data_IF_624232956621
#
_entry.id   IF_624232956621
#
_cell.length_a   1.000
_cell.length_b   1.000
_cell.length_c   1.000
_cell.angle_alpha   90.00
_cell.angle_beta   90.00
_cell.angle_gamma   90.00
#
_symmetry.space_group_name_H-M   'P 1'
#
loop_
_entity.id
_entity.type
_entity.pdbx_description
1 polymer ?
#
# COMPACT_ATOMS: atom_id res chain seq x y z
N UNK A 1 -7.19 -31.69 -42.46
CA UNK A 1 -7.88 -32.00 -41.39
C UNK A 1 -7.19 -31.47 -40.11
N UNK A 2 -8.16 -30.58 -39.57
CA UNK A 2 -8.52 -29.75 -38.27
C UNK A 2 -9.04 -30.96 -36.99
N UNK A 3 -8.08 -30.82 -36.26
CA UNK A 3 -8.37 -31.97 -35.47
C UNK A 3 -9.34 -31.62 -34.66
N UNK A 4 -10.28 -31.48 -33.50
CA UNK A 4 -11.37 -31.19 -32.84
C UNK A 4 -10.85 -30.34 -31.37
N UNK A 5 -11.66 -29.54 -31.39
CA UNK A 5 -11.54 -28.25 -29.96
C UNK A 5 -12.26 -29.45 -28.97
N UNK A 6 -11.57 -29.38 -28.06
CA UNK A 6 -12.23 -30.37 -26.47
C UNK A 6 -12.46 -29.20 -25.55
N UNK A 7 -13.54 -28.67 -25.35
CA UNK A 7 -14.33 -27.78 -24.43
C UNK A 7 -14.35 -28.63 -23.26
N UNK A 8 -13.58 -28.50 -22.20
CA UNK A 8 -14.37 -28.74 -20.66
C UNK A 8 -14.61 -27.65 -20.33
N UNK A 9 -15.98 -27.89 -19.83
CA UNK A 9 -16.90 -26.73 -18.98
C UNK A 9 -16.30 -27.87 -17.90
N UNK A 10 -15.65 -26.97 -17.11
CA UNK A 10 -16.32 -27.49 -15.03
C UNK A 10 -16.92 -26.33 -14.56
N UNK A 11 -18.26 -26.72 -13.91
CA UNK A 11 -19.06 -25.92 -13.24
C UNK A 11 -19.26 -27.27 -11.87
N UNK A 12 -18.79 -26.68 -11.18
CA UNK A 12 -18.90 -27.39 -9.83
C UNK A 12 -18.10 -26.37 -8.69
N UNK A 13 -18.42 -25.85 -7.62
CA UNK A 13 -20.09 -25.50 -6.77
C UNK A 13 -20.23 -24.67 -6.11
N UNK A 14 -21.34 -24.05 -6.14
CA UNK A 14 -21.33 -23.05 -5.04
C UNK A 14 -21.15 -23.39 -3.57
N UNK A 15 -20.17 -23.97 -2.76
CA UNK A 15 -20.66 -23.06 -1.38
C UNK A 15 -20.64 -21.75 -1.07
N UNK A 16 -21.86 -21.78 -0.34
CA UNK A 16 -22.17 -20.43 0.48
C UNK A 16 -21.21 -20.57 1.60
N UNK A 17 -20.24 -20.61 1.42
CA UNK A 17 -18.99 -19.78 2.59
C UNK A 17 -19.64 -17.95 2.91
N UNK A 18 -20.04 -18.23 3.92
CA UNK A 18 -20.23 -16.96 4.59
C UNK A 18 -18.52 -16.19 3.99
N UNK A 19 -18.10 -15.22 3.20
CA UNK A 19 -17.15 -14.37 3.14
C UNK A 19 -17.63 -13.59 4.17
N UNK A 20 -16.99 -13.72 5.55
CA UNK A 20 -17.26 -12.76 6.90
C UNK A 20 -16.32 -11.67 5.55
N UNK A 21 -17.43 -10.51 5.61
CA UNK A 21 -16.54 -9.12 4.87
C UNK A 21 -15.06 -9.05 5.78
N UNK A 22 -14.08 -8.69 5.02
CA UNK A 22 -12.89 -8.94 5.17
C UNK A 22 -12.77 -7.85 5.92
N UNK A 23 -12.31 -7.68 7.01
CA UNK A 23 -12.12 -6.57 7.99
C UNK A 23 -11.71 -5.34 7.61
N UNK A 24 -12.71 -4.57 8.34
CA UNK A 24 -12.22 -2.83 8.11
C UNK A 24 -11.11 -2.50 7.77
N UNK A 25 -10.43 -2.03 6.80
CA UNK A 25 -9.76 -1.68 6.02
C UNK A 25 -8.70 -0.81 6.51
N UNK A 26 -9.38 0.55 6.61
CA UNK A 26 -9.21 1.68 6.55
C UNK A 26 -9.23 2.55 7.78
N UNK A 27 -8.64 3.31 8.08
CA UNK A 27 -8.72 4.19 9.10
C UNK A 27 -8.62 5.69 9.24
N UNK A 28 -9.18 6.38 9.23
CA UNK A 28 -9.63 8.08 8.78
C UNK A 28 -8.88 8.98 9.75
N UNK A 29 -7.91 9.86 9.54
CA UNK A 29 -7.20 10.82 10.46
C UNK A 29 -7.97 11.93 9.99
N UNK A 30 -8.06 13.29 10.42
CA UNK A 30 -8.17 14.43 10.05
C UNK A 30 -7.02 15.60 10.63
N UNK A 31 -6.65 15.94 9.81
CA UNK A 31 -4.96 17.21 9.65
C UNK A 31 -5.31 18.91 9.41
N UNK A 32 -5.86 19.19 10.80
CA UNK A 32 -5.95 20.70 10.90
C UNK A 32 -5.57 21.84 9.99
N UNK A 33 -4.16 21.21 9.84
CA UNK A 33 -2.84 22.07 9.01
C UNK A 33 -3.61 22.20 7.34
N UNK A 34 -3.37 23.41 7.09
CA UNK A 34 -3.99 24.14 5.92
C UNK A 34 -2.78 24.31 4.84
N UNK A 35 -2.71 23.25 4.11
CA UNK A 35 -1.72 23.14 2.85
C UNK A 35 -2.59 22.95 1.57
N UNK A 36 -1.45 23.38 0.79
CA UNK A 36 -1.99 22.45 -0.67
C UNK A 36 -1.79 21.20 -0.62
N UNK A 37 -2.37 20.78 -1.88
CA UNK A 37 -2.58 18.99 -2.04
C UNK A 37 -1.66 18.46 -2.08
N UNK A 38 -0.59 18.84 -2.22
CA UNK A 38 1.07 18.24 -2.55
C UNK A 38 1.34 18.09 -1.39
N UNK A 39 1.40 18.99 -0.62
CA UNK A 39 1.97 19.39 0.76
C UNK A 39 1.09 18.70 1.68
N UNK A 40 -0.31 18.81 1.79
CA UNK A 40 -0.99 17.85 2.11
C UNK A 40 -1.12 16.42 2.37
N UNK A 41 -0.30 15.62 1.24
CA UNK A 41 -0.32 14.35 1.00
C UNK A 41 1.21 14.27 1.01
N UNK A 42 1.79 14.76 1.15
CA UNK A 42 3.34 14.52 1.63
C UNK A 42 3.03 14.53 3.27
N UNK A 43 2.22 15.06 4.10
CA UNK A 43 2.44 15.27 5.61
C UNK A 43 1.73 13.80 5.62
N UNK A 44 0.57 14.07 5.17
CA UNK A 44 0.07 12.19 5.36
C UNK A 44 0.99 11.00 5.00
N UNK A 45 1.81 10.87 4.30
CA UNK A 45 2.53 10.17 4.04
C UNK A 45 3.84 9.68 5.21
N UNK A 46 4.05 11.08 5.68
CA UNK A 46 5.16 11.17 6.54
C UNK A 46 4.08 10.52 8.17
N UNK A 47 3.18 10.83 8.53
CA UNK A 47 2.70 10.54 9.62
C UNK A 47 1.48 9.27 9.48
N UNK A 48 1.40 9.24 8.68
CA UNK A 48 -0.50 7.85 8.21
C UNK A 48 0.64 7.27 6.79
N UNK A 49 -0.55 6.48 5.81
CA UNK A 49 0.16 6.45 5.04
C UNK A 49 -0.44 6.55 3.10
N UNK A 50 -1.04 7.79 3.52
CA UNK A 50 -1.54 8.98 2.36
C UNK A 50 -2.91 9.79 2.46
N UNK A 51 -2.89 10.69 1.67
CA UNK A 51 -4.00 11.45 2.08
C UNK A 51 -5.80 10.15 1.58
N UNK A 52 -6.77 10.65 1.69
CA UNK A 52 -8.20 9.97 2.52
C UNK A 52 -8.25 9.11 0.48
N UNK A 53 -8.57 7.95 0.40
CA UNK A 53 -9.01 7.08 -0.77
C UNK A 53 -10.03 6.31 -0.24
N UNK A 54 -11.23 6.00 -0.88
CA UNK A 54 -11.87 5.27 -0.88
C UNK A 54 -11.98 3.99 -2.29
N UNK A 55 -12.72 2.42 -1.73
CA UNK A 55 -12.52 1.59 -2.50
C UNK A 55 -13.67 1.33 -2.85
N UNK A 56 -14.41 1.31 -2.63
CA UNK A 56 -16.38 1.16 -2.06
C UNK A 56 -17.25 1.84 -1.13
N UNK A 57 -18.13 1.60 -1.09
CA UNK A 57 -19.01 2.14 -0.29
C UNK A 57 -19.32 2.53 1.35
N UNK A 58 -18.99 1.26 1.97
CA UNK A 58 -18.38 1.00 3.01
C UNK A 58 -17.17 2.19 3.83
N UNK A 59 -16.47 2.07 2.73
CA UNK A 59 -14.72 2.97 2.75
C UNK A 59 -15.65 4.52 2.78
N UNK A 60 -16.60 4.94 1.73
CA UNK A 60 -17.32 6.43 1.72
C UNK A 60 -17.76 6.78 3.21
N UNK A 61 -18.71 6.06 3.24
CA UNK A 61 -19.92 5.74 4.50
C UNK A 61 -18.39 6.26 5.70
N UNK A 62 -17.48 5.64 5.87
CA UNK A 62 -16.51 6.12 7.32
C UNK A 62 -15.64 7.35 6.66
N UNK A 63 -14.95 7.14 5.79
CA UNK A 63 -14.68 8.50 5.38
C UNK A 63 -15.31 9.67 5.39
N UNK A 64 -16.72 9.53 5.37
CA UNK A 64 -17.81 11.12 5.62
C UNK A 64 -18.16 10.99 7.26
N UNK A 65 -17.86 9.67 7.76
CA UNK A 65 -18.21 10.07 9.21
C UNK A 65 -17.12 10.45 10.14
N UNK A 66 -15.66 10.16 9.61
CA UNK A 66 -14.55 10.58 9.89
C UNK A 66 -14.56 12.21 10.11
N UNK A 67 -15.80 13.03 9.33
CA UNK A 67 -15.59 14.00 9.91
C UNK A 67 -16.44 14.75 11.35
N UNK A 68 -17.20 13.63 12.05
CA UNK A 68 -17.72 13.71 13.02
C UNK A 68 -17.00 14.34 14.25
N UNK A 69 -17.27 15.96 15.15
CA UNK A 69 -16.56 15.73 15.61
C UNK A 69 -15.66 17.28 16.11
N UNK A 70 -15.26 17.94 14.86
CA UNK A 70 -14.10 18.27 14.34
C UNK A 70 -15.25 20.05 14.33
N UNK A 71 -14.08 21.12 14.83
CA UNK A 71 -14.63 22.62 14.09
C UNK A 71 -13.85 22.62 12.63
N UNK A 72 -14.73 22.83 11.73
CA UNK A 72 -14.19 23.66 10.58
C UNK A 72 -14.11 24.81 9.98
N UNK A 73 -12.61 25.32 10.11
CA UNK A 73 -12.52 26.23 9.95
C UNK A 73 -12.63 26.85 8.17
N UNK A 74 -12.56 25.67 7.56
CA UNK A 74 -12.36 26.06 5.86
C UNK A 74 -13.23 25.42 4.85
N UNK A 75 -14.19 24.93 5.71
CA UNK A 75 -15.65 24.06 5.07
C UNK A 75 -15.24 22.92 3.60
N UNK A 76 -13.78 22.54 3.37
CA UNK A 76 -13.37 21.68 2.85
C UNK A 76 -12.15 20.94 3.17
N UNK A 77 -11.84 19.65 3.16
CA UNK A 77 -10.54 18.97 3.64
C UNK A 77 -10.02 18.23 1.96
N UNK A 78 -8.93 18.04 1.67
CA UNK A 78 -8.34 17.57 0.98
C UNK A 78 -8.91 16.10 1.07
N UNK A 79 -8.56 15.72 0.19
CA UNK A 79 -8.88 13.88 -0.05
C UNK A 79 -8.10 13.47 -1.37
N UNK A 80 -7.67 12.20 -0.84
CA UNK A 80 -6.51 11.22 -2.33
C UNK A 80 -6.77 11.33 -4.00
N UNK A 81 -8.20 11.63 -4.00
CA UNK A 81 -8.67 11.71 -5.42
C UNK A 81 -7.91 13.29 -6.34
N UNK A 82 -7.22 13.49 -7.43
CA UNK A 82 -6.88 13.54 -8.32
C UNK A 82 -6.63 13.40 -9.76
N UNK A 83 -6.82 14.63 -10.47
CA UNK A 83 -6.99 14.39 -12.14
C UNK A 83 -5.42 14.78 -12.49
N UNK A 84 -5.15 13.56 -13.31
CA UNK A 84 -3.77 13.73 -13.78
C UNK A 84 -3.07 14.06 -15.34
N UNK A 85 -4.83 14.55 -15.67
CA UNK A 85 -5.24 15.41 -17.44
C UNK A 85 -5.54 14.51 -17.59
N UNK A 86 -5.87 13.13 -17.54
CA UNK A 86 -5.87 11.84 -18.69
C UNK A 86 -7.11 11.67 -17.89
N UNK A 87 -7.29 11.24 -16.72
CA UNK A 87 -8.30 10.67 -15.80
C UNK A 87 -7.78 10.72 -14.34
N UNK A 88 -8.96 10.66 -13.51
CA UNK A 88 -9.20 10.61 -12.26
C UNK A 88 -8.70 9.54 -11.14
N UNK A 89 -7.46 9.62 -10.49
CA UNK A 89 -6.53 8.52 -9.83
C UNK A 89 -7.10 8.53 -8.44
N UNK A 90 -6.13 7.71 -7.68
CA UNK A 90 -6.61 7.79 -6.34
C UNK A 90 -5.03 8.07 -5.99
N UNK A 91 -4.53 8.44 -4.60
CA UNK A 91 -3.13 8.97 -4.30
C UNK A 91 -2.56 7.60 -3.79
N UNK A 92 -3.47 6.86 -3.00
CA UNK A 92 -2.94 5.57 -2.49
C UNK A 92 -3.35 4.66 -3.70
N UNK A 93 -2.31 3.54 -4.29
CA UNK A 93 -2.66 2.73 -4.94
C UNK A 93 -2.61 3.33 -7.09
N UNK A 94 -2.06 2.27 -7.30
CA UNK A 94 -2.43 2.55 -8.65
C UNK A 94 -3.94 1.74 -9.23
N UNK A 95 -4.99 2.19 -8.46
CA UNK A 95 -6.58 2.01 -8.98
C UNK A 95 -7.25 3.35 -9.59
N UNK A 96 -7.06 3.34 -11.07
CA UNK A 96 -7.76 4.02 -11.55
C UNK A 96 -9.53 4.52 -11.01
N UNK A 97 -9.79 5.79 -10.80
CA UNK A 97 -11.01 5.79 -10.73
C UNK A 97 -11.99 5.53 -11.26
N UNK A 98 -12.81 4.36 -11.49
CA UNK A 98 -13.92 3.69 -12.07
C UNK A 98 -14.98 4.65 -12.30
N UNK A 99 -15.31 5.88 -13.04
CA UNK A 99 -15.83 6.34 -13.87
C UNK A 99 -17.35 5.66 -14.08
N UNK A 100 -17.95 6.18 -13.35
CA UNK A 100 -19.56 5.61 -13.44
C UNK A 100 -19.90 4.62 -12.24
N UNK A 101 -19.48 4.19 -11.25
CA UNK A 101 -20.12 4.06 -9.76
C UNK A 101 -20.07 4.98 -9.39
N UNK A 102 -21.01 5.89 -9.81
CA UNK A 102 -21.63 7.29 -9.22
C UNK A 102 -22.19 7.44 -7.54
N UNK A 103 -21.76 6.67 -6.46
CA UNK A 103 -22.46 7.11 -5.52
C UNK A 103 -22.99 8.31 -5.30
N UNK A 104 -23.32 9.04 -6.04
CA UNK A 104 -24.20 10.71 -5.98
C UNK A 104 -23.12 11.33 -4.60
N UNK A 105 -21.70 11.31 -4.84
CA UNK A 105 -21.01 11.85 -3.74
C UNK A 105 -20.52 13.31 -4.63
N UNK A 106 -20.10 13.81 -5.63
CA UNK A 106 -19.83 15.21 -6.23
C UNK A 106 -20.53 15.89 -5.77
N UNK A 107 -20.57 17.32 -5.28
CA UNK A 107 -21.64 18.12 -5.48
C UNK A 107 -22.74 18.69 -6.80
N UNK A 108 -23.85 19.21 -7.08
CA UNK A 108 -24.09 19.58 -8.12
C UNK A 108 -23.45 20.46 -8.76
N UNK A 109 -23.04 19.81 -10.54
CA UNK A 109 -22.02 20.24 -10.95
C UNK A 109 -20.77 20.51 -11.28
N UNK A 110 -20.41 19.64 -10.26
CA UNK A 110 -18.54 19.46 -9.83
C UNK A 110 -18.78 17.52 -10.41
N UNK A 111 -17.53 17.50 -10.98
CA UNK A 111 -16.13 18.22 -11.32
C UNK A 111 -16.61 19.09 -12.59
N UNK A 112 -16.57 20.33 -12.49
CA UNK A 112 -16.45 21.28 -13.29
C UNK A 112 -15.40 22.09 -14.20
N UNK A 113 -13.93 21.69 -13.49
CA UNK A 113 -12.79 21.91 -13.97
C UNK A 113 -12.31 23.45 -14.53
N UNK A 114 -12.77 24.14 -13.06
CA UNK A 114 -13.15 26.09 -13.49
C UNK A 114 -11.67 26.27 -14.05
N UNK A 115 -11.96 26.85 -15.32
CA UNK A 115 -10.49 27.57 -15.86
C UNK A 115 -9.33 26.32 -15.68
N UNK A 116 -9.71 25.09 -15.97
CA UNK A 116 -8.90 23.79 -16.33
C UNK A 116 -7.67 24.08 -15.02
N UNK A 117 -7.93 24.26 -14.06
CA UNK A 117 -7.04 24.31 -12.69
C UNK A 117 -7.34 23.68 -11.27
N UNK A 118 -8.31 23.13 -11.89
CA UNK A 118 -9.04 22.29 -10.73
C UNK A 118 -9.06 20.58 -10.63
N UNK A 119 -7.90 20.36 -10.54
CA UNK A 119 -6.90 19.24 -10.72
C UNK A 119 -7.00 18.16 -9.36
N UNK A 120 -7.63 18.90 -8.23
CA UNK A 120 -7.47 18.07 -6.74
C UNK A 120 -9.07 18.16 -6.11
N UNK A 121 -9.23 17.27 -5.50
CA UNK A 121 -10.67 17.03 -4.95
C UNK A 121 -10.48 17.15 -3.55
N UNK A 122 -11.48 18.38 -2.81
CA UNK A 122 -11.84 18.38 -1.51
C UNK A 122 -13.38 17.84 -1.13
N UNK A 123 -13.55 17.42 0.01
CA UNK A 123 -14.61 16.54 0.66
C UNK A 123 -15.09 17.62 1.76
N UNK A 124 -16.23 18.16 1.44
CA UNK A 124 -17.08 18.76 1.70
C UNK A 124 -17.51 18.75 3.74
N UNK A 125 -16.99 19.88 4.66
CA UNK A 125 -17.69 18.75 6.13
C UNK A 125 -18.34 18.89 6.44
N UNK A 126 -19.40 19.78 5.72
CA UNK A 126 -21.29 19.78 6.21
C UNK A 126 -21.43 18.44 5.91
N UNK A 127 -21.55 17.90 4.39
CA UNK A 127 -22.32 17.00 3.66
C UNK A 127 -21.50 15.77 3.59
N UNK A 128 -19.97 16.08 3.16
CA UNK A 128 -19.27 14.60 3.07
C UNK A 128 -19.34 15.15 1.32
N UNK A 129 -19.55 15.69 0.57
CA UNK A 129 -19.65 15.76 -0.83
C UNK A 129 -18.26 16.21 -1.17
N UNK A 130 -18.17 15.84 -3.15
CA UNK A 130 -16.83 16.01 -3.15
C UNK A 130 -16.76 17.19 -4.13
N UNK A 131 -15.91 18.10 -4.48
CA UNK A 131 -15.51 19.00 -5.29
C UNK A 131 -13.96 19.23 -5.85
N UNK A 132 -14.13 19.37 -7.20
CA UNK A 132 -12.63 19.82 -7.64
C UNK A 132 -11.85 21.35 -6.94
N UNK A 133 -10.99 21.30 -6.75
CA UNK A 133 -10.16 22.64 -6.54
C UNK A 133 -8.44 22.71 -7.25
N UNK A 134 -8.11 24.11 -6.98
CA UNK A 134 -7.05 24.49 -7.12
C UNK A 134 -6.03 23.85 -6.31
N UNK A 135 -5.00 22.83 -6.74
CA UNK A 135 -4.33 22.32 -6.02
C UNK A 135 -3.41 22.86 -4.96
N UNK A 136 -2.93 24.28 -5.45
CA UNK A 136 -2.41 25.29 -4.70
C UNK A 136 -3.53 26.01 -3.44
N UNK A 137 -4.60 25.98 -3.16
CA UNK A 137 -5.19 26.49 -2.36
C UNK A 137 -4.74 25.82 -0.99
N UNK A 138 -5.44 26.43 -0.11
CA UNK A 138 -5.12 25.71 1.29
C UNK A 138 -5.66 25.26 1.75
N UNK A 139 -6.54 24.22 2.14
CA UNK A 139 -7.21 23.22 3.23
C UNK A 139 -6.77 22.26 3.85
N UNK A 140 -7.57 21.95 5.25
CA UNK A 140 -7.04 20.82 6.30
C UNK A 140 -7.07 19.88 5.12
N UNK A 141 -6.62 18.53 5.76
CA UNK A 141 -6.56 17.20 5.00
C UNK A 141 -7.40 16.19 5.89
N UNK A 142 -7.23 15.11 5.33
CA UNK A 142 -8.11 13.50 5.85
C UNK A 142 -6.88 12.83 4.80
N UNK A 143 -6.69 11.89 6.41
CA UNK A 143 -5.46 11.21 6.00
C UNK A 143 -5.77 9.90 6.01
N UNK A 144 -5.44 8.71 5.32
CA UNK A 144 -5.73 7.11 5.74
C UNK A 144 -4.70 6.46 6.34
N UNK A 145 -4.75 5.14 6.94
CA UNK A 145 -3.94 4.38 7.21
C UNK A 145 -4.93 3.07 6.55
N UNK A 146 -4.14 2.68 6.01
CA UNK A 146 -4.54 1.22 4.78
C UNK A 146 -4.32 -0.12 6.04
N UNK A 147 -4.58 -0.62 7.20
CA UNK A 147 -4.18 -1.30 7.35
C UNK A 147 -5.02 -2.77 7.26
N UNK A 148 -5.56 -2.69 5.86
CA UNK A 148 -5.91 -4.08 4.83
C UNK A 148 -5.21 -4.73 4.31
N UNK A 149 -3.89 -4.70 4.43
CA UNK A 149 -2.70 -5.45 3.48
C UNK A 149 -2.67 -6.64 3.52
N UNK A 150 -3.19 -7.33 4.46
CA UNK A 150 -3.60 -8.45 5.04
C UNK A 150 -4.57 -8.90 5.95
N UNK A 151 -5.16 -10.41 5.51
CA UNK A 151 -6.35 -11.02 6.69
C UNK A 151 -5.56 -12.45 6.72
N UNK A 152 -5.79 -12.44 7.97
CA UNK A 152 -5.85 -13.96 8.93
C UNK A 152 -6.83 -14.84 8.73
N UNK A 153 -6.17 -15.99 8.34
CA UNK A 153 -7.13 -17.23 7.99
C UNK A 153 -6.96 -18.21 9.12
N UNK A 154 -7.98 -18.52 9.58
CA UNK A 154 -8.17 -19.14 10.77
C UNK A 154 -7.76 -20.86 11.09
N UNK A 155 -7.47 -21.20 9.69
CA UNK A 155 -7.82 -22.40 9.58
C UNK A 155 -6.61 -23.51 9.44
N UNK A 156 -6.14 -24.46 10.18
CA UNK A 156 -4.64 -24.68 10.14
C UNK A 156 -4.71 -25.64 8.59
N UNK A 157 -3.48 -25.18 8.26
CA UNK A 157 -2.67 -25.95 6.91
C UNK A 157 -1.15 -25.81 6.98
N UNK A 158 -1.10 -27.02 5.99
CA UNK A 158 0.45 -26.98 5.65
C UNK A 158 1.06 -25.56 5.27
N UNK A 159 2.37 -25.40 4.93
CA UNK A 159 2.49 -23.76 4.05
C UNK A 159 2.31 -24.05 2.49
N UNK A 160 2.30 -25.04 1.92
CA UNK A 160 2.15 -25.29 0.44
C UNK A 160 0.62 -25.21 0.41
N UNK A 161 -0.40 -25.78 0.65
CA UNK A 161 -1.67 -25.69 0.58
C UNK A 161 -2.11 -24.54 1.89
N UNK A 162 -1.37 -23.55 2.24
CA UNK A 162 -1.88 -22.07 2.73
C UNK A 162 -1.75 -21.41 1.63
N UNK A 163 -0.23 -21.34 1.12
CA UNK A 163 -0.52 -20.24 0.07
C UNK A 163 -1.39 -20.42 -0.63
N UNK A 164 -1.46 -22.14 -1.52
CA UNK A 164 -2.49 -22.39 -2.56
C UNK A 164 -4.00 -21.88 -2.24
N UNK A 165 -3.93 -21.83 -1.07
CA UNK A 165 -5.45 -21.24 -0.69
C UNK A 165 -5.18 -19.59 -1.00
N UNK A 166 -4.44 -18.80 -0.31
CA UNK A 166 -4.42 -17.56 -0.32
C UNK A 166 -3.82 -17.23 -1.87
N UNK A 167 -3.44 -17.97 -2.72
CA UNK A 167 -3.74 -17.24 -4.46
C UNK A 167 -4.75 -17.21 -5.08
N UNK A 168 -5.81 -18.47 -4.52
CA UNK A 168 -7.11 -18.66 -4.78
C UNK A 168 -8.02 -17.52 -4.18
N UNK A 169 -7.76 -17.40 -3.30
CA UNK A 169 -9.08 -16.76 -2.77
C UNK A 169 -8.16 -15.15 -2.46
N UNK A 170 -7.22 -14.47 -2.69
CA UNK A 170 -6.44 -13.54 -2.04
C UNK A 170 -5.73 -13.31 -3.68
N UNK A 171 -4.20 -12.58 -3.09
CA UNK A 171 -3.05 -12.78 -3.79
C UNK A 171 -2.12 -13.74 -3.83
N UNK A 172 -1.72 -13.69 -2.35
CA UNK A 172 -0.61 -14.72 -2.36
C UNK A 172 -0.35 -14.77 -0.50
N UNK A 173 0.53 -15.63 0.28
CA UNK A 173 0.74 -15.59 1.78
C UNK A 173 1.40 -13.94 1.70
N UNK A 174 1.39 -13.46 2.67
CA UNK A 174 1.57 -12.41 3.42
C UNK A 174 2.86 -11.72 3.73
N UNK A 175 3.35 -11.03 2.31
CA UNK A 175 4.92 -10.99 2.31
C UNK A 175 5.10 -9.33 3.43
N UNK A 176 6.03 -9.20 4.07
CA UNK A 176 6.60 -8.06 4.66
C UNK A 176 8.13 -7.27 4.46
N UNK A 177 8.09 -6.32 3.97
CA UNK A 177 8.96 -5.78 3.41
C UNK A 177 9.91 -4.95 3.82
N UNK A 178 9.70 -4.34 5.03
CA UNK A 178 9.55 -3.52 5.91
C UNK A 178 9.48 -3.55 7.46
N UNK A 179 9.59 -2.85 8.41
CA UNK A 179 9.43 -3.15 9.57
C UNK A 179 7.87 -2.68 9.68
N UNK A 180 7.40 -1.55 8.96
CA UNK A 180 6.25 -1.24 9.43
C UNK A 180 4.86 -2.01 8.87
N UNK A 181 5.51 -2.42 7.69
CA UNK A 181 4.25 -4.11 6.81
C UNK A 181 4.58 -5.13 7.86
N UNK A 182 5.54 -5.47 8.66
CA UNK A 182 5.66 -6.11 9.87
C UNK A 182 4.86 -6.92 11.04
N UNK A 183 5.07 -4.83 11.54
CA UNK A 183 3.91 -4.39 12.67
C UNK A 183 2.85 -4.17 12.18
N UNK A 184 2.42 -4.05 11.12
CA UNK A 184 1.20 -4.47 10.46
C UNK A 184 0.19 -5.64 10.29
N UNK A 185 1.33 -6.44 9.84
CA UNK A 185 0.79 -7.88 9.89
C UNK A 185 0.76 -8.77 11.35
N UNK A 186 1.98 -8.05 11.84
CA UNK A 186 1.90 -8.80 13.80
C UNK A 186 0.51 -8.39 14.22
N UNK A 187 0.35 -6.96 14.14
CA UNK A 187 -1.11 -6.77 14.85
C UNK A 187 -2.69 -7.86 14.75
N UNK A 188 -2.41 -8.33 13.33
CA UNK A 188 -3.76 -9.20 13.01
C UNK A 188 -3.10 -10.68 13.62
N UNK A 189 -2.23 -10.98 13.89
CA UNK A 189 -1.80 -12.50 14.73
C UNK A 189 -2.10 -12.44 15.97
N UNK A 190 -3.18 -13.14 16.27
CA UNK A 190 -3.97 -13.92 17.11
C UNK A 190 -3.22 -15.20 17.60
N UNK A 191 -2.66 -16.05 16.48
CA UNK A 191 -2.03 -17.21 17.05
C UNK A 191 -0.09 -17.40 16.14
N UNK A 192 0.48 -17.75 16.16
CA UNK A 192 1.34 -18.22 14.96
C UNK A 192 0.62 -18.68 13.45
N UNK A 193 1.33 -17.96 12.50
CA UNK A 193 0.68 -18.11 11.98
C UNK A 193 1.72 -18.25 10.59
N UNK A 194 1.48 -18.87 9.44
CA UNK A 194 2.32 -18.93 8.43
C UNK A 194 2.46 -17.33 7.50
N UNK A 195 3.68 -17.23 7.14
CA UNK A 195 3.99 -16.24 6.21
C UNK A 195 4.41 -16.62 4.83
N UNK A 196 4.87 -15.60 4.04
CA UNK A 196 5.02 -15.71 2.89
C UNK A 196 6.39 -15.83 2.69
N UNK A 197 7.49 -15.67 3.65
CA UNK A 197 8.88 -16.28 3.68
C UNK A 197 9.35 -17.63 3.87
N UNK A 198 10.10 -18.28 3.11
CA UNK A 198 10.30 -19.39 2.68
C UNK A 198 11.50 -19.80 2.30
N UNK A 199 12.05 -21.19 2.39
CA UNK A 199 13.05 -21.29 1.96
C UNK A 199 14.65 -21.23 2.23
N UNK A 200 15.77 -21.75 3.01
CA UNK A 200 17.45 -21.75 2.97
C UNK A 200 17.27 -21.19 1.37
N UNK A 201 18.15 -20.11 0.96
CA UNK A 201 18.54 -18.95 1.99
C UNK A 201 17.86 -17.74 2.70
N UNK A 202 16.61 -18.19 2.53
CA UNK A 202 15.79 -17.34 3.17
C UNK A 202 15.77 -16.19 2.41
N UNK A 203 15.88 -15.91 0.96
CA UNK A 203 16.41 -15.02 0.26
C UNK A 203 15.04 -14.14 -0.91
N UNK A 204 13.92 -15.07 -0.52
CA UNK A 204 12.75 -14.58 -1.06
C UNK A 204 11.31 -14.64 -0.69
N UNK A 205 10.45 -14.27 -0.91
CA UNK A 205 9.00 -14.59 -0.37
C UNK A 205 7.98 -14.92 -1.28
N UNK A 206 7.08 -15.80 -1.28
CA UNK A 206 6.14 -16.70 -2.23
C UNK A 206 5.72 -16.08 -3.06
N UNK A 207 5.66 -14.46 -3.28
CA UNK A 207 5.67 -14.29 -4.55
C UNK A 207 6.81 -13.52 -5.85
N UNK A 208 8.14 -14.23 -5.25
CA UNK A 208 8.94 -14.14 -5.68
C UNK A 208 10.06 -13.10 -5.52
N UNK A 209 9.28 -12.11 -4.39
CA UNK A 209 10.25 -10.93 -4.18
C UNK A 209 11.39 -11.20 -3.40
N UNK A 210 12.45 -10.16 -3.14
CA UNK A 210 13.35 -10.65 -2.65
C UNK A 210 13.27 -9.76 -1.06
N UNK A 211 13.48 -10.78 -0.15
CA UNK A 211 13.89 -10.31 1.13
C UNK A 211 14.98 -9.66 1.73
N UNK A 212 14.66 -8.65 2.21
CA UNK A 212 15.40 -7.86 2.64
C UNK A 212 15.40 -7.16 3.68
N UNK A 213 14.04 -7.43 4.64
CA UNK A 213 13.65 -8.04 6.70
C UNK A 213 13.71 -9.09 6.62
N UNK A 214 14.55 -9.63 7.73
CA UNK A 214 14.83 -10.71 8.58
C UNK A 214 14.66 -10.54 10.02
N UNK A 215 13.44 -10.47 10.44
CA UNK A 215 12.59 -10.29 11.74
C UNK A 215 12.77 -11.45 12.84
N UNK A 216 14.04 -11.96 12.99
CA UNK A 216 14.08 -13.43 13.31
C UNK A 216 14.12 -13.15 14.73
N UNK A 217 13.59 -14.03 15.98
CA UNK A 217 13.57 -14.45 17.07
C UNK A 217 15.13 -14.64 17.30
N UNK A 218 15.29 -14.24 18.43
CA UNK A 218 16.85 -14.43 18.81
C UNK A 218 17.30 -16.09 19.05
N UNK A 219 18.53 -16.40 17.95
CA UNK A 219 18.79 -17.72 18.16
C UNK A 219 17.70 -18.41 16.77
N UNK A 220 17.26 -18.03 15.55
CA UNK A 220 16.96 -18.30 14.40
C UNK A 220 17.38 -17.61 13.38
N UNK A 221 17.44 -18.19 12.15
CA UNK A 221 16.72 -19.48 12.03
C UNK A 221 17.29 -20.65 12.69
N UNK A 222 17.33 -21.87 13.58
CA UNK A 222 17.97 -22.82 14.17
C UNK A 222 17.92 -23.85 13.04
N UNK A 223 16.92 -23.96 12.49
CA UNK A 223 16.66 -25.09 11.63
C UNK A 223 16.70 -26.54 12.85
N UNK A 224 15.77 -26.44 13.90
CA UNK A 224 15.90 -27.42 14.90
C UNK A 224 15.00 -28.52 13.97
N UNK A 225 16.00 -29.54 14.12
CA UNK A 225 15.56 -31.16 13.99
C UNK A 225 16.02 -31.00 12.38
N UNK A 226 17.01 -30.77 11.92
CA UNK A 226 17.93 -31.03 10.99
C UNK A 226 17.81 -30.20 9.62
N UNK A 227 18.87 -30.72 8.98
CA UNK A 227 18.94 -30.52 7.13
C UNK A 227 18.50 -31.09 6.37
N UNK A 228 17.35 -31.84 7.24
CA UNK A 228 16.38 -33.14 6.10
C UNK A 228 14.77 -32.36 5.78
N UNK A 229 14.77 -31.50 5.25
CA UNK A 229 13.13 -30.81 4.26
C UNK A 229 12.96 -29.55 4.16
N UNK A 230 12.66 -29.19 3.81
CA UNK A 230 11.99 -27.35 3.21
C UNK A 230 11.82 -26.81 4.67
N UNK A 231 11.96 -25.73 4.59
CA UNK A 231 11.50 -24.33 5.70
C UNK A 231 10.80 -23.85 5.77
N UNK A 232 9.84 -23.41 6.08
CA UNK A 232 8.80 -22.64 6.15
C UNK A 232 9.04 -21.41 7.31
N UNK A 233 8.77 -20.27 7.38
CA UNK A 233 8.62 -19.29 8.53
C UNK A 233 7.07 -18.91 8.86
N UNK A 234 7.20 -18.81 10.13
CA UNK A 234 5.60 -18.64 11.04
C UNK A 234 6.27 -17.01 11.77
N UNK A 235 4.98 -16.20 11.74
CA UNK A 235 5.39 -15.17 13.03
C UNK A 235 4.65 -15.60 14.24
N UNK A 236 5.66 -15.19 14.98
CA UNK A 236 5.24 -15.67 16.41
C UNK A 236 4.58 -14.47 17.62
N UNK A 237 3.16 -14.90 17.93
CA UNK A 237 2.42 -14.55 18.39
C UNK A 237 2.63 -13.51 19.47
N UNK A 238 3.76 -13.69 20.05
CA UNK A 238 3.76 -12.47 21.01
C UNK A 238 4.84 -11.41 21.02
N UNK A 239 5.51 -11.31 19.71
CA UNK A 239 6.67 -10.55 19.41
C UNK A 239 6.64 -10.20 17.73
N UNK A 240 6.01 -10.85 17.20
CA UNK A 240 5.83 -10.71 16.02
C UNK A 240 7.53 -11.32 15.21
N UNK A 241 8.31 -11.65 15.80
CA UNK A 241 9.32 -12.14 15.44
C UNK A 241 9.05 -13.86 14.75
N UNK A 242 9.98 -14.01 13.50
CA UNK A 242 10.50 -14.77 12.48
C UNK A 242 10.55 -16.34 13.38
N UNK A 243 9.92 -17.00 13.29
CA UNK A 243 11.06 -18.27 13.71
C UNK A 243 10.26 -19.44 12.28
N UNK A 244 11.50 -20.16 12.17
CA UNK A 244 12.10 -21.32 10.76
C UNK A 244 11.38 -22.90 11.64
N UNK A 245 10.43 -23.24 10.73
CA UNK A 245 9.72 -24.62 10.89
C UNK A 245 9.44 -25.46 9.98
N UNK A 246 9.16 -26.84 10.17
CA UNK A 246 9.09 -27.94 9.48
C UNK A 246 8.33 -27.35 8.26
N UNK A 247 7.74 -26.89 6.80
CA UNK A 247 6.58 -26.92 5.74
C UNK A 247 5.54 -27.71 6.25
N UNK A 248 5.50 -28.84 6.64
CA UNK A 248 4.84 -29.56 6.57
C UNK A 248 3.94 -29.50 8.28
N UNK A 249 4.22 -28.58 9.32
CA UNK A 249 2.95 -28.24 10.46
C UNK A 249 2.22 -27.36 9.92
N UNK A 250 1.03 -27.54 10.57
CA UNK A 250 -0.47 -27.17 10.26
C UNK A 250 -0.59 -26.10 11.58
N UNK A 251 -0.59 -24.88 10.72
CA UNK A 251 -0.44 -23.31 11.37
C UNK A 251 -1.62 -22.81 10.45
N UNK A 252 -2.48 -21.47 11.35
CA UNK A 252 -2.77 -20.81 11.02
C UNK A 252 -2.12 -19.11 9.46
N UNK A 253 -2.36 -18.45 8.70
CA UNK A 253 -1.45 -18.23 7.53
C UNK A 253 -2.15 -17.10 7.37
N UNK A 254 -1.34 -16.29 7.61
CA UNK A 254 -1.79 -14.91 6.65
C UNK A 254 -2.03 -14.70 5.23
N UNK A 255 -2.65 -14.43 4.85
CA UNK A 255 -3.10 -13.73 3.06
C UNK A 255 -2.76 -12.20 2.84
N UNK A 256 -1.81 -12.17 1.97
CA UNK A 256 -1.84 -10.51 1.21
C UNK A 256 -3.15 -10.29 0.05
N UNK A 257 -4.10 -9.25 1.03
CA UNK A 257 -5.33 -8.82 0.29
C UNK A 257 -4.89 -7.47 -0.97
N UNK A 258 -3.40 -7.28 -1.07
CA UNK A 258 -3.29 -6.15 -1.69
C UNK A 258 -2.10 -6.21 -2.90
N UNK A 259 -1.84 -6.70 -4.07
CA UNK A 259 -0.36 -6.74 -4.17
C UNK A 259 0.17 -5.10 -4.45
N UNK A 260 1.24 -4.59 -3.43
CA UNK A 260 1.86 -3.32 -3.75
C UNK A 260 2.99 -3.68 -4.18
N UNK A 261 2.62 -3.13 -5.88
CA UNK A 261 3.53 -2.80 -7.16
C UNK A 261 4.85 -1.73 -6.65
N UNK A 262 5.69 -2.44 -5.55
CA UNK A 262 6.83 -1.77 -5.92
C UNK A 262 7.32 -1.36 -7.20
N UNK A 263 7.55 -0.42 -7.58
CA UNK A 263 8.49 0.59 -8.95
C UNK A 263 10.03 0.86 -8.26
N UNK A 264 11.07 0.00 -8.64
CA UNK A 264 12.40 0.98 -8.23
C UNK A 264 12.95 1.96 -9.62
N UNK A 265 13.08 3.16 -9.25
CA UNK A 265 13.80 3.99 -10.58
C UNK A 265 15.18 4.26 -10.01
N UNK A 266 15.91 4.38 -11.19
CA UNK A 266 17.35 4.70 -10.81
C UNK A 266 17.19 6.29 -11.83
N UNK A 267 17.49 7.60 -11.54
CA UNK A 267 17.48 8.54 -11.78
C UNK A 267 19.08 8.92 -11.61
N UNK A 268 19.26 9.62 -12.71
CA UNK A 268 20.53 10.21 -12.97
C UNK A 268 20.67 11.90 -13.37
N UNK A 269 21.31 12.04 -12.49
CA UNK A 269 21.03 14.00 -11.96
C UNK A 269 22.57 14.57 -12.38
N UNK A 270 22.73 15.48 -13.33
CA UNK A 270 23.99 16.52 -13.18
C UNK A 270 23.65 17.32 -13.23
N UNK A 271 24.57 18.19 -12.31
CA UNK A 271 24.48 19.71 -11.91
C UNK A 271 26.24 20.18 -11.35
N UNK A 272 25.71 21.41 -11.40
CA UNK A 272 27.37 22.27 -10.82
C UNK A 272 27.22 22.02 -9.40
N UNK A 273 26.08 22.19 -8.96
CA UNK A 273 25.96 22.11 -7.43
C UNK A 273 26.99 21.38 -6.48
N UNK A 274 27.41 21.36 -5.62
CA UNK A 274 27.97 20.77 -4.47
C UNK A 274 26.89 19.83 -3.67
N UNK A 275 26.60 18.17 -4.62
CA UNK A 275 25.46 17.10 -3.97
C UNK A 275 25.54 16.85 -2.88
N UNK A 276 26.78 16.73 -1.92
CA UNK A 276 26.95 16.69 -1.05
C UNK A 276 26.70 17.55 0.24
N UNK A 277 26.16 18.74 -0.17
CA UNK A 277 25.67 19.97 0.24
C UNK A 277 24.00 19.31 0.64
N UNK A 278 23.44 19.08 2.25
CA UNK A 278 22.17 19.23 2.65
C UNK A 278 20.96 19.59 1.87
N UNK A 279 21.27 21.21 1.74
CA UNK A 279 20.39 22.00 1.60
C UNK A 279 20.24 21.94 -0.29
N UNK A 280 21.15 21.59 -0.79
CA UNK A 280 21.42 21.03 -2.39
C UNK A 280 20.44 20.05 -2.32
N UNK A 281 20.76 18.74 -1.74
CA UNK A 281 20.25 17.54 -1.51
C UNK A 281 18.47 17.94 -1.34
N UNK A 282 18.02 18.80 -0.55
CA UNK A 282 16.61 19.08 0.27
C UNK A 282 16.34 19.77 -1.78
N UNK A 283 16.76 20.79 -1.75
CA UNK A 283 16.00 21.28 -3.09
C UNK A 283 15.69 20.84 -4.36
N UNK A 284 17.10 19.65 -4.52
CA UNK A 284 17.08 19.02 -5.52
C UNK A 284 15.30 17.32 -5.67
N UNK A 285 15.37 17.24 -4.11
CA UNK A 285 14.37 16.58 -3.78
C UNK A 285 12.78 17.07 -4.27
N UNK A 286 12.61 18.56 -3.27
CA UNK A 286 11.64 19.39 -3.74
C UNK A 286 11.43 19.22 -5.10
N UNK A 287 12.38 20.02 -6.22
CA UNK A 287 12.10 20.19 -7.24
C UNK A 287 11.95 18.68 -8.10
N UNK A 288 12.42 17.51 -7.49
CA UNK A 288 11.75 16.35 -8.13
C UNK A 288 10.68 15.45 -7.85
N UNK A 289 10.06 15.78 -6.80
CA UNK A 289 9.15 15.59 -6.30
C UNK A 289 8.00 16.73 -6.70
N UNK A 290 7.88 17.79 -7.19
CA UNK A 290 7.14 18.34 -8.38
C UNK A 290 7.03 17.76 -9.46
N UNK A 291 8.14 17.51 -9.75
CA UNK A 291 8.33 16.88 -11.26
C UNK A 291 7.87 15.81 -11.61
N UNK A 292 8.05 14.47 -10.10
CA UNK A 292 7.25 13.16 -10.49
C UNK A 292 5.70 13.76 -10.53
N UNK A 293 5.10 14.41 -9.32
CA UNK A 293 3.85 14.45 -9.15
C UNK A 293 3.09 15.12 -10.53
N UNK A 294 3.94 15.68 -11.44
CA UNK A 294 3.67 16.46 -12.45
C UNK A 294 2.99 15.62 -13.60
N UNK A 295 4.41 14.26 -13.62
CA UNK A 295 4.55 13.12 -14.32
C UNK A 295 3.06 11.58 -13.64
N UNK A 296 2.77 12.32 -12.83
CA UNK A 296 1.77 11.44 -12.17
C UNK A 296 2.80 9.98 -11.38
N UNK A 297 3.73 10.29 -11.33
CA UNK A 297 4.46 9.33 -10.75
C UNK A 297 4.83 9.62 -8.76
N UNK A 298 4.06 8.72 -8.33
CA UNK A 298 3.69 9.01 -6.44
C UNK A 298 3.94 7.65 -6.22
N UNK A 299 4.86 8.20 -5.14
CA UNK A 299 5.81 7.39 -4.00
C UNK A 299 6.53 7.82 -2.94
N UNK A 300 7.23 7.08 -1.84
CA UNK A 300 7.86 7.53 -1.29
C UNK A 300 9.45 7.36 -2.43
N UNK A 301 10.18 8.22 -2.02
CA UNK A 301 11.32 8.85 -2.37
C UNK A 301 12.48 8.85 -1.19
N UNK A 302 13.59 8.51 -1.10
CA UNK A 302 14.51 8.82 -0.06
C UNK A 302 15.82 8.99 -0.73
N UNK A 303 16.28 9.79 -0.43
CA UNK A 303 17.74 10.18 -0.18
C UNK A 303 18.85 9.26 0.25
N UNK A 304 19.41 7.71 -0.92
CA UNK A 304 20.34 7.18 -0.30
C UNK A 304 21.54 7.11 -0.56
N UNK A 305 22.50 7.87 0.38
CA UNK A 305 23.87 7.69 0.39
C UNK A 305 24.72 6.10 0.74
N UNK A 306 25.01 6.15 -0.23
CA UNK A 306 26.27 4.69 -0.15
C UNK A 306 27.33 4.57 -0.10
N UNK A 307 28.23 4.45 0.84
CA UNK A 307 29.91 4.69 0.91
C UNK A 307 30.61 6.22 0.95
N UNK A 308 29.55 7.11 1.13
CA UNK A 308 30.00 8.08 1.72
C UNK A 308 30.58 9.12 0.32
N UNK A 309 29.83 8.57 -0.93
CA UNK A 309 30.91 8.97 -1.93
C UNK A 309 28.95 9.17 -3.16
N UNK A 310 28.62 9.93 -3.80
CA UNK A 310 27.60 10.35 -4.73
C UNK A 310 27.25 9.66 -5.65
N UNK A 311 28.64 9.18 -6.53
CA UNK A 311 28.27 8.46 -7.82
C UNK A 311 29.64 7.72 -8.00
N UNK A 312 29.26 6.38 -8.94
CA UNK A 312 30.00 5.89 -9.43
C UNK A 312 30.38 6.39 -11.19
N UNK A 313 31.69 7.69 -10.81
CA UNK A 313 32.02 7.53 -12.27
C UNK A 313 31.80 6.63 -13.49
N UNK A 314 30.94 6.37 -14.22
CA UNK A 314 30.90 5.60 -15.52
C UNK A 314 32.61 6.08 -16.25
N UNK A 315 33.36 4.53 -15.97
CA UNK A 315 34.26 4.65 -16.96
C UNK A 315 34.01 4.88 -18.53
N UNK A 316 34.24 5.66 -19.20
CA UNK A 316 33.89 5.89 -20.78
C UNK A 316 34.56 4.85 -21.65
N UNK A 317 34.38 3.93 -22.37
CA UNK A 317 34.84 3.15 -23.01
C UNK A 317 33.98 3.29 -24.66
#
# INVERSE_FOLDING_TARGET
MRKNILLFLSLSGHLLGYHASPPVSKTYYYVDQKLGWAHAQQHCREHFEDLATVDNVEELQRLQESRNGFEYDNNFMWIGLYDDRTSWQWSLGNQNYKYGQHYGIWLSGNPDFWDCKENCTVMTSWDGKWSDSKCNELHSALCVNDEGNYIIVQEKMNWEKAQQYCQSSYVDLANAHDATENSKLFALVGNTAWIGLHRYPWSHWSDGSRATLWNWRLGEPNSFGGPIGPRCVTMEVTSGDFLDNSCDLMHNFACQITSKRRSNFKLKISSDADMTDPEVARQIMDQLYVKLAQEGVTGKISWVLKDGQVFHKDQET
#
